data_IF_294957538050
#
_entry.id   IF_294957538050
#
_cell.length_a   1.000
_cell.length_b   1.000
_cell.length_c   1.000
_cell.angle_alpha   90.00
_cell.angle_beta   90.00
_cell.angle_gamma   90.00
#
_symmetry.space_group_name_H-M   'P 1'
#
loop_
_entity.id
_entity.type
_entity.pdbx_description
1 polymer ?
#
# COMPACT_ATOMS: atom_id res chain seq x y z
N UNK A 1 2.59 -40.07 10.22
CA UNK A 1 2.05 -39.91 9.23
C UNK A 1 0.79 -38.99 9.51
N UNK A 2 1.11 -37.78 8.71
CA UNK A 2 -0.10 -36.62 9.09
C UNK A 2 -0.65 -36.10 10.12
N UNK A 3 -1.56 -35.09 10.41
CA UNK A 3 -1.89 -33.83 9.72
C UNK A 3 -1.56 -33.07 10.28
N UNK A 4 -0.54 -31.35 10.28
CA UNK A 4 -1.55 -30.15 10.08
C UNK A 4 -0.66 -28.78 9.22
N UNK A 5 -1.00 -29.14 7.94
CA UNK A 5 -0.66 -28.22 6.86
C UNK A 5 -1.85 -27.18 6.63
N UNK A 6 -2.70 -26.46 7.68
CA UNK A 6 -3.27 -25.62 7.44
C UNK A 6 -3.31 -24.51 8.02
N UNK A 7 -2.99 -23.12 7.76
CA UNK A 7 -3.66 -21.50 8.69
C UNK A 7 -2.12 -21.37 9.30
N UNK A 8 -1.22 -20.99 8.44
CA UNK A 8 -0.38 -19.70 8.76
C UNK A 8 -1.45 -18.42 8.35
N UNK A 9 -2.14 -17.80 8.94
CA UNK A 9 -2.77 -16.87 8.96
C UNK A 9 -1.81 -16.01 8.85
N UNK A 10 -1.46 -15.28 7.51
CA UNK A 10 -0.73 -14.09 7.77
C UNK A 10 -1.74 -12.81 8.26
N UNK A 11 -1.42 -12.56 9.59
CA UNK A 11 -2.12 -11.81 10.45
C UNK A 11 -1.79 -10.03 9.67
N UNK A 12 -1.70 -9.47 8.06
CA UNK A 12 -1.38 -8.75 7.82
C UNK A 12 -2.57 -8.04 7.31
N UNK A 13 -3.20 -6.76 7.34
CA UNK A 13 -3.84 -6.14 6.84
C UNK A 13 -3.28 -5.11 6.36
N UNK A 14 -3.73 -5.04 5.09
CA UNK A 14 -3.49 -3.67 4.53
C UNK A 14 -4.69 -2.37 4.92
N UNK A 15 -3.77 -1.35 5.29
CA UNK A 15 -4.63 -0.13 5.28
C UNK A 15 -4.33 0.86 4.21
N UNK A 16 -5.46 1.24 3.52
CA UNK A 16 -5.47 2.29 2.19
C UNK A 16 -5.95 3.36 2.41
N UNK A 17 -5.60 4.30 1.79
CA UNK A 17 -6.27 5.20 1.92
C UNK A 17 -6.02 6.09 -0.22
N UNK A 18 -6.77 7.01 -0.72
CA UNK A 18 -6.57 7.33 -1.86
C UNK A 18 -5.57 8.11 -2.16
N UNK A 19 -4.88 7.49 -3.68
CA UNK A 19 -4.05 7.90 -4.13
C UNK A 19 -3.83 9.52 -4.23
N UNK A 20 -5.01 10.27 -4.53
CA UNK A 20 -5.07 11.51 -4.22
C UNK A 20 -4.29 12.27 -3.08
N UNK A 21 -4.10 11.91 -1.81
CA UNK A 21 -3.75 11.65 -0.36
C UNK A 21 -2.20 12.25 -0.43
N UNK A 22 -1.79 11.51 -1.44
CA UNK A 22 0.16 11.36 -1.47
C UNK A 22 0.64 12.64 -0.94
N UNK A 23 0.01 13.83 -1.88
CA UNK A 23 0.46 15.15 -1.60
C UNK A 23 0.06 15.51 -0.69
N UNK A 24 -0.74 15.03 0.37
CA UNK A 24 -0.68 15.79 1.35
C UNK A 24 -0.16 15.32 2.63
N UNK A 25 0.86 14.11 2.35
CA UNK A 25 2.09 13.56 3.02
C UNK A 25 2.83 14.58 3.14
N UNK A 26 3.60 15.18 2.13
CA UNK A 26 4.22 16.42 1.59
C UNK A 26 4.31 17.82 2.13
N UNK A 27 2.71 18.21 2.42
CA UNK A 27 2.44 19.59 2.18
C UNK A 27 2.99 20.32 3.18
N UNK A 28 2.85 19.99 4.60
CA UNK A 28 3.46 20.03 5.49
C UNK A 28 5.14 20.25 5.59
N UNK A 29 5.62 19.93 4.95
CA UNK A 29 7.51 19.70 4.94
C UNK A 29 7.82 21.17 3.90
N UNK A 30 6.99 21.97 3.90
CA UNK A 30 7.36 23.31 2.90
C UNK A 30 7.91 24.31 4.22
N UNK A 31 7.51 24.35 5.25
CA UNK A 31 7.33 25.48 6.48
C UNK A 31 8.74 25.46 7.03
N UNK A 32 10.06 24.58 6.96
CA UNK A 32 11.28 24.67 7.96
C UNK A 32 12.06 23.47 7.11
N UNK A 33 12.80 23.74 6.35
CA UNK A 33 13.79 22.86 5.20
C UNK A 33 15.13 22.62 6.33
N UNK A 34 15.18 23.73 6.66
CA UNK A 34 16.82 23.84 7.28
C UNK A 34 17.06 22.64 8.44
N UNK A 35 15.89 22.20 9.61
CA UNK A 35 15.77 21.57 10.58
C UNK A 35 15.41 20.06 10.03
N UNK A 36 15.10 19.64 9.09
CA UNK A 36 14.89 18.41 8.38
C UNK A 36 15.58 17.72 7.30
N UNK A 37 16.65 18.41 6.79
CA UNK A 37 17.74 18.06 6.30
C UNK A 37 18.27 17.20 6.69
N UNK A 38 18.99 17.02 7.99
CA UNK A 38 19.97 16.04 8.81
C UNK A 38 18.80 15.04 9.18
N UNK A 39 17.80 15.09 9.37
CA UNK A 39 17.10 14.09 10.08
C UNK A 39 16.20 13.26 8.64
N UNK A 40 16.41 13.68 7.72
CA UNK A 40 16.07 12.98 6.29
C UNK A 40 17.29 12.75 5.47
N UNK A 41 18.72 13.01 5.83
CA UNK A 41 19.55 12.24 4.71
C UNK A 41 19.38 10.59 5.09
N UNK A 42 18.94 9.92 3.48
CA UNK A 42 18.79 8.53 3.20
C UNK A 42 20.04 7.84 3.83
N UNK A 43 21.10 8.60 4.09
CA UNK A 43 22.52 7.66 4.49
C UNK A 43 22.34 7.39 6.06
N UNK A 44 21.84 8.36 6.48
CA UNK A 44 21.89 8.29 7.98
C UNK A 44 20.44 7.49 8.46
N UNK A 45 19.39 8.04 7.78
CA UNK A 45 17.84 7.67 7.92
C UNK A 45 16.97 6.97 7.01
N UNK A 46 17.10 5.34 6.37
CA UNK A 46 17.18 4.68 5.00
C UNK A 46 15.44 4.89 4.82
N UNK A 47 14.62 5.03 6.31
CA UNK A 47 13.08 5.52 5.86
C UNK A 47 12.83 6.55 5.18
N UNK A 48 13.50 7.61 4.83
CA UNK A 48 13.13 8.72 4.05
C UNK A 48 13.97 8.53 2.68
N UNK A 49 14.19 7.00 1.87
CA UNK A 49 14.94 7.28 1.10
C UNK A 49 13.87 6.99 -0.23
N UNK A 50 13.62 8.07 -0.91
CA UNK A 50 12.61 8.01 -1.79
C UNK A 50 13.04 7.18 -3.06
N UNK A 51 14.26 6.65 -2.90
CA UNK A 51 14.44 5.46 -4.00
C UNK A 51 14.24 3.67 -3.35
N UNK A 52 13.29 4.10 -2.12
CA UNK A 52 12.51 2.84 -1.71
C UNK A 52 11.11 2.85 -1.88
N UNK A 53 10.74 3.97 -2.80
CA UNK A 53 9.44 3.88 -3.00
C UNK A 53 8.99 2.62 -3.93
N UNK A 54 7.88 1.88 -3.79
CA UNK A 54 7.30 1.27 -4.68
C UNK A 54 6.67 0.97 -4.90
N UNK A 55 5.40 0.16 -6.19
CA UNK A 55 4.14 -0.34 -6.32
C UNK A 55 4.13 -1.16 -6.42
N UNK A 56 2.48 -1.32 -6.06
CA UNK A 56 2.39 -3.33 -6.03
C UNK A 56 0.82 -3.33 -6.72
N UNK A 57 0.90 -4.30 -7.52
CA UNK A 57 -0.60 -4.88 -8.22
C UNK A 57 -1.18 -5.67 -7.40
N UNK A 58 -2.47 -5.25 -7.13
CA UNK A 58 -3.23 -6.36 -6.51
C UNK A 58 -4.63 -6.64 -7.17
N UNK A 59 -4.84 -8.13 -7.46
CA UNK A 59 -6.05 -8.24 -8.12
C UNK A 59 -6.98 -8.36 -6.81
N UNK A 60 -8.12 -7.70 -7.28
CA UNK A 60 -9.39 -7.72 -5.89
C UNK A 60 -10.23 -8.79 -6.05
N UNK A 61 -10.13 -10.13 -5.35
CA UNK A 61 -10.63 -11.35 -4.83
C UNK A 61 -12.04 -11.20 -4.54
N UNK A 62 -11.85 -10.02 -3.26
CA UNK A 62 -13.67 -9.67 -2.90
C UNK A 62 -12.99 -8.19 -2.09
N UNK A 63 -14.57 -7.24 -2.11
CA UNK A 63 -14.78 -6.37 -1.91
C UNK A 63 -15.80 -6.46 -0.84
N UNK A 64 -16.19 -6.02 0.02
CA UNK A 64 -18.19 -5.44 0.97
C UNK A 64 -18.56 -5.11 0.01
N UNK A 65 -19.97 -5.03 -0.02
CA UNK A 65 -21.14 -3.78 -1.05
C UNK A 65 -20.40 -2.48 -0.56
N UNK A 66 -20.40 -2.09 1.21
CA UNK A 66 -20.05 -0.75 1.57
C UNK A 66 -19.29 0.38 0.26
N UNK A 67 -18.07 -0.51 -0.15
CA UNK A 67 -16.78 -0.43 -1.25
C UNK A 67 -17.46 0.98 -2.05
N UNK A 68 -18.72 0.25 -2.76
CA UNK A 68 -20.15 0.84 -3.94
C UNK A 68 -20.53 2.27 -3.59
N UNK A 69 -20.80 2.60 -2.40
CA UNK A 69 -21.26 3.82 -1.88
C UNK A 69 -20.13 4.80 -1.86
N UNK A 70 -18.63 4.41 -1.87
CA UNK A 70 -17.75 5.07 -1.18
C UNK A 70 -17.27 5.81 -2.80
N UNK A 71 -16.71 7.20 -3.05
CA UNK A 71 -16.71 7.40 -4.35
C UNK A 71 -15.44 7.02 -4.51
N UNK A 72 -14.23 7.35 -3.69
CA UNK A 72 -12.64 7.21 -3.58
C UNK A 72 -12.26 5.56 -3.81
N UNK A 73 -13.21 4.76 -3.34
CA UNK A 73 -13.46 3.16 -3.15
C UNK A 73 -14.23 2.28 -4.03
N UNK A 74 -15.17 3.01 -5.19
CA UNK A 74 -16.40 2.21 -5.64
C UNK A 74 -15.06 1.09 -7.32
N UNK A 75 -14.15 1.88 -7.17
CA UNK A 75 -12.93 0.64 -8.20
C UNK A 75 -13.07 -1.15 -7.31
N UNK A 76 -12.82 -0.37 -6.61
CA UNK A 76 -12.54 -1.88 -5.49
C UNK A 76 -13.21 -2.98 -5.95
N UNK A 77 -13.68 -3.44 -6.98
CA UNK A 77 -14.45 -4.76 -7.36
C UNK A 77 -13.64 -6.06 -7.75
N UNK A 78 -14.34 -6.82 -7.21
CA UNK A 78 -14.08 -8.56 -7.55
C UNK A 78 -13.67 -8.90 -9.12
N UNK A 79 -12.41 -8.77 -9.13
CA UNK A 79 -12.14 -9.42 -10.61
C UNK A 79 -10.66 -8.19 -10.75
N UNK A 80 -11.15 -6.47 -10.73
CA UNK A 80 -10.38 -6.09 -10.69
C UNK A 80 -8.80 -5.70 -10.07
N UNK A 81 -7.94 -4.99 -11.40
CA UNK A 81 -6.82 -4.50 -11.15
C UNK A 81 -6.57 -3.81 -10.66
N UNK A 82 -5.74 -3.44 -8.83
CA UNK A 82 -5.24 -2.02 -8.44
C UNK A 82 -3.78 -1.71 -7.79
N UNK A 83 -3.49 -0.61 -8.22
CA UNK A 83 -1.82 -0.21 -7.94
C UNK A 83 -1.97 0.61 -6.49
N UNK A 84 -1.41 -0.50 -5.48
CA UNK A 84 -1.04 0.59 -4.34
C UNK A 84 0.19 1.15 -4.17
N UNK A 85 0.74 2.23 -4.39
CA UNK A 85 2.11 2.49 -3.78
C UNK A 85 2.35 2.67 -2.11
N UNK A 86 3.77 2.40 -1.99
CA UNK A 86 4.79 2.16 -0.85
C UNK A 86 5.24 3.61 -0.76
N UNK A 87 5.05 4.71 -0.26
CA UNK A 87 5.84 5.91 -0.16
C UNK A 87 6.41 5.48 1.24
N UNK A 88 7.98 6.53 1.52
CA UNK A 88 8.90 6.12 2.13
C UNK A 88 8.40 6.23 3.67
N UNK A 89 7.02 6.99 4.20
CA UNK A 89 6.97 7.08 5.51
C UNK A 89 5.93 5.84 5.55
N UNK A 90 5.32 4.84 4.98
CA UNK A 90 4.90 3.79 5.01
C UNK A 90 5.86 2.47 5.45
N UNK A 91 7.35 2.73 4.85
CA UNK A 91 8.22 1.57 4.67
C UNK A 91 8.41 0.99 6.60
N UNK A 92 8.45 0.35 6.75
CA UNK A 92 8.97 -0.51 7.86
C UNK A 92 10.09 -1.74 7.70
N UNK A 93 11.06 -0.67 8.50
CA UNK A 93 12.46 -1.39 8.72
C UNK A 93 12.42 -2.95 9.39
N UNK A 94 11.44 -3.24 10.57
CA UNK A 94 11.58 -4.63 10.57
C UNK A 94 10.72 -5.46 9.56
N UNK A 95 10.28 -4.94 8.21
CA UNK A 95 9.33 -5.69 7.33
C UNK A 95 10.53 -6.20 6.26
N UNK A 96 11.37 -5.49 6.68
CA UNK A 96 12.73 -5.41 5.45
C UNK A 96 12.78 -4.19 4.47
N UNK A 97 12.37 -2.75 5.14
CA UNK A 97 12.14 -1.95 3.77
C UNK A 97 10.99 -2.21 3.39
N UNK A 98 9.78 -2.85 4.37
CA UNK A 98 8.28 -3.05 3.14
C UNK A 98 7.13 -2.41 3.77
N UNK A 99 5.93 -1.76 2.90
CA UNK A 99 5.07 -1.51 3.81
C UNK A 99 4.22 -2.37 4.45
N UNK A 100 3.15 -1.76 5.52
CA UNK A 100 3.00 -3.49 5.90
C UNK A 100 1.45 -3.48 4.88
N UNK A 101 1.14 -4.69 4.43
CA UNK A 101 -0.12 -5.41 3.24
C UNK A 101 0.75 -5.53 1.98
N UNK A 102 2.03 -4.92 2.11
CA UNK A 102 2.65 -5.74 0.59
C UNK A 102 2.56 -7.12 0.03
N UNK A 103 2.08 -7.89 1.01
CA UNK A 103 1.18 -9.15 0.79
C UNK A 103 2.50 -9.96 0.15
N UNK A 104 1.88 -11.33 -0.44
CA UNK A 104 3.02 -12.33 -1.10
C UNK A 104 2.21 -12.51 -2.17
N UNK A 105 3.13 -13.14 -3.40
CA UNK A 105 2.65 -13.04 -4.10
C UNK A 105 1.62 -14.60 -4.61
N UNK A 106 0.78 -14.34 -5.19
CA UNK A 106 0.03 -16.06 -4.99
C UNK A 106 -0.68 -15.99 -3.79
N UNK A 107 -0.81 -15.09 -2.74
CA UNK A 107 -1.58 -15.64 -1.26
C UNK A 107 -2.50 -14.53 -1.62
N UNK A 108 -3.95 -14.77 -1.27
CA UNK A 108 -4.75 -13.79 -0.70
C UNK A 108 -4.43 -12.83 0.54
N UNK A 109 -4.39 -11.72 0.93
CA UNK A 109 -4.35 -11.10 1.96
C UNK A 109 -5.29 -10.30 2.36
N UNK A 110 -5.89 -9.50 3.44
CA UNK A 110 -6.70 -8.51 3.71
C UNK A 110 -6.29 -7.40 3.46
N UNK A 111 -7.58 -6.65 2.92
CA UNK A 111 -7.31 -5.13 3.14
C UNK A 111 -8.33 -4.35 3.82
N UNK A 112 -8.30 -3.10 4.36
CA UNK A 112 -9.11 -2.46 4.43
C UNK A 112 -9.25 -0.79 4.20
N UNK A 113 -10.05 -0.03 3.77
CA UNK A 113 -10.24 1.68 3.65
C UNK A 113 -10.25 2.22 4.79
N UNK A 114 -8.79 2.83 5.23
CA UNK A 114 -8.97 3.98 6.65
C UNK A 114 -10.14 4.95 6.58
N UNK A 115 -10.04 5.34 5.83
CA UNK A 115 -10.98 6.42 5.68
C UNK A 115 -12.97 5.61 5.38
N UNK A 116 -12.86 4.61 5.58
CA UNK A 116 -14.51 4.09 5.16
C UNK A 116 -14.25 2.34 5.61
N UNK A 117 -14.42 2.46 7.18
CA UNK A 117 -13.84 1.05 7.40
C UNK A 117 -14.53 -0.09 7.12
N UNK A 118 -15.93 0.20 6.93
CA UNK A 118 -17.15 -0.45 6.25
C UNK A 118 -16.72 -1.16 4.79
N UNK A 119 -16.17 -0.47 4.04
CA UNK A 119 -15.49 -0.78 2.51
C UNK A 119 -13.99 -1.67 3.48
N UNK A 120 -13.73 -2.80 3.02
CA UNK A 120 -12.66 -3.85 3.17
C UNK A 120 -12.72 -4.81 2.39
N UNK A 121 -11.80 -5.73 1.94
CA UNK A 121 -11.94 -7.19 1.14
C UNK A 121 -10.77 -8.01 1.40
N UNK A 122 -10.36 -8.82 0.59
CA UNK A 122 -9.31 -9.87 -0.02
C UNK A 122 -8.57 -9.14 -1.31
N UNK A 123 -7.51 -9.41 -1.16
CA UNK A 123 -6.80 -9.44 -2.86
C UNK A 123 -5.61 -10.45 -2.45
N UNK A 124 -5.10 -10.71 -4.02
CA UNK A 124 -3.77 -11.26 -4.17
C UNK A 124 -3.08 -10.22 -4.74
N UNK A 125 -1.58 -10.30 -4.53
CA UNK A 125 -0.69 -9.50 -5.00
C UNK A 125 -0.37 -10.20 -6.63
N UNK A 126 -0.13 -9.34 -7.54
CA UNK A 126 -0.09 -9.82 -9.25
C UNK A 126 1.55 -9.96 -9.04
N UNK A 127 2.29 -8.81 -8.96
CA UNK A 127 3.21 -8.62 -8.91
C UNK A 127 4.11 -7.37 -8.38
N UNK A 128 5.28 -7.67 -8.16
CA UNK A 128 5.95 -6.21 -7.69
C UNK A 128 6.24 -5.34 -9.22
N UNK A 129 6.40 -3.88 -9.15
CA UNK A 129 6.44 -3.08 -10.25
C UNK A 129 7.49 -2.28 -9.70
N UNK A 130 8.88 -2.07 -10.64
CA UNK A 130 10.34 -0.97 -9.72
C UNK A 130 9.92 0.32 -10.23
N UNK A 131 10.51 1.06 -9.85
CA UNK A 131 9.71 2.46 -9.30
C UNK A 131 9.68 3.94 -10.53
N UNK A 132 10.11 3.40 -11.42
CA UNK A 132 10.55 4.59 -12.19
C UNK A 132 9.31 5.30 -12.81
N UNK A 133 8.14 4.73 -12.30
CA UNK A 133 6.74 5.71 -12.51
C UNK A 133 6.07 5.16 -12.22
N UNK A 134 5.60 4.06 -11.36
CA UNK A 134 4.45 3.22 -10.91
C UNK A 134 4.19 2.91 -12.42
N UNK A 135 4.29 1.86 -13.06
CA UNK A 135 3.88 1.35 -14.40
C UNK A 135 2.29 0.53 -13.99
N UNK A 136 1.55 1.39 -13.60
CA UNK A 136 -0.15 1.06 -13.23
C UNK A 136 -0.43 0.93 -14.44
N UNK A 137 -1.67 0.53 -14.61
CA UNK A 137 -2.49 0.15 -15.82
C UNK A 137 -2.79 1.47 -16.01
N UNK A 138 -3.43 2.36 -14.76
CA UNK A 138 -4.29 3.35 -15.12
C UNK A 138 -3.33 5.07 -15.17
N UNK A 139 -2.07 4.83 -15.14
CA UNK A 139 -0.67 5.88 -15.31
C UNK A 139 -0.43 6.68 -13.77
N UNK A 140 -1.52 6.22 -12.98
CA UNK A 140 -0.98 6.67 -11.54
C UNK A 140 -1.72 5.43 -10.47
N UNK A 141 -1.16 5.46 -9.10
CA UNK A 141 -1.43 4.43 -8.01
C UNK A 141 -3.19 4.80 -7.74
N UNK A 142 -3.76 4.22 -7.62
CA UNK A 142 -5.56 4.56 -6.98
C UNK A 142 -5.60 4.54 -5.95
N UNK A 143 -4.34 3.87 -5.06
CA UNK A 143 -3.97 4.04 -3.40
C UNK A 143 -2.95 4.07 -2.89
N UNK A 144 -2.89 4.52 -1.36
CA UNK A 144 -1.24 4.53 -0.77
C UNK A 144 -1.54 3.70 0.30
N UNK A 145 -0.72 2.76 1.03
CA UNK A 145 -0.30 2.16 1.87
C UNK A 145 -0.13 3.21 2.99
N UNK A 146 -0.70 3.11 3.75
CA UNK A 146 -0.55 4.02 5.54
C UNK A 146 0.69 3.37 6.51
#
# INVERSE_FOLDING_TARGET
>A
MSFDAFNFFVTEIAMLLPGSLSHSRTANHTSDIRKNLGVRDPSENPQYDPKKTYCVEFEVLKASKACRKEDNYKTLKEGEHVCVRCESEALHENLGWRCQGHGVEGRPTRWSALSAPHCHGKWARVHHVSDAQCRCPRGSPQFIFV
#
